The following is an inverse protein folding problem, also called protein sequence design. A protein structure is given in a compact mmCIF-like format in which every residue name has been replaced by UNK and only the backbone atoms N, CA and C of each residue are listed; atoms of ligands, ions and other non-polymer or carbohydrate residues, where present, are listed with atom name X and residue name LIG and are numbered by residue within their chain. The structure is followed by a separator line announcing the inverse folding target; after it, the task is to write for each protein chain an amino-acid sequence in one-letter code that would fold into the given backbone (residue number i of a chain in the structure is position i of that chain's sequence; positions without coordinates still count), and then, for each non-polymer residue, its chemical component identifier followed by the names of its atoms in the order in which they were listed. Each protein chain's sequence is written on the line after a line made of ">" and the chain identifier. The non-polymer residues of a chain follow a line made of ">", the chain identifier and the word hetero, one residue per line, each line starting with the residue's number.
data_IF_485192374344
#
_entry.id   IF_485192374344
#
_cell.length_a   1.000
_cell.length_b   1.000
_cell.length_c   1.000
_cell.angle_alpha   90.00
_cell.angle_beta   90.00
_cell.angle_gamma   90.00
#
_symmetry.space_group_name_H-M   'P 1'
#
loop_
_entity.id
_entity.type
_entity.pdbx_description
1 polymer ?
#
# COMPACT_ATOMS: atom_id res chain seq x y z
N UNK A 1 -39.10 -9.70 0.76
CA UNK A 1 -37.66 -10.32 1.22
C UNK A 1 -37.44 -8.73 1.37
N UNK A 2 -37.75 -8.10 2.73
CA UNK A 2 -36.73 -7.14 2.96
C UNK A 2 -35.85 -7.38 2.53
N UNK A 3 -34.90 -6.23 1.79
CA UNK A 3 -33.23 -6.65 1.14
C UNK A 3 -32.72 -5.46 2.29
N UNK A 4 -32.05 -6.52 3.38
CA UNK A 4 -31.42 -5.64 3.79
C UNK A 4 -30.25 -4.40 3.65
N UNK A 5 -30.97 -3.06 3.49
CA UNK A 5 -29.69 -1.78 3.02
C UNK A 5 -28.46 -1.44 3.88
N UNK A 6 -27.37 -2.12 3.29
CA UNK A 6 -25.97 -2.17 3.47
C UNK A 6 -25.42 -3.00 4.27
N UNK A 7 -24.21 -2.80 4.98
CA UNK A 7 -23.60 -4.32 5.63
C UNK A 7 -23.90 -3.63 7.16
N UNK A 8 -24.11 -4.63 8.53
CA UNK A 8 -23.79 -4.08 9.70
C UNK A 8 -22.32 -4.22 10.00
N UNK A 9 -22.22 -2.98 10.79
CA UNK A 9 -21.05 -2.36 11.33
C UNK A 9 -19.99 -3.70 11.68
N UNK A 10 -20.36 -4.51 12.04
CA UNK A 10 -19.98 -5.87 12.91
C UNK A 10 -19.35 -6.90 11.53
N UNK A 11 -19.86 -6.88 10.69
CA UNK A 11 -20.18 -7.34 9.35
C UNK A 11 -18.74 -6.78 8.81
N UNK A 12 -18.87 -5.96 8.40
CA UNK A 12 -18.28 -4.56 7.85
C UNK A 12 -16.45 -4.46 8.44
N UNK A 13 -16.49 -4.72 9.59
CA UNK A 13 -15.56 -5.01 10.35
C UNK A 13 -14.43 -6.20 10.09
N UNK A 14 -15.61 -7.45 10.47
CA UNK A 14 -14.95 -8.42 10.03
C UNK A 14 -14.24 -8.69 8.92
N UNK A 15 -14.66 -8.12 7.70
CA UNK A 15 -14.28 -8.44 6.48
C UNK A 15 -13.30 -7.54 6.47
N UNK A 16 -12.88 -6.19 6.82
CA UNK A 16 -11.96 -5.17 6.40
C UNK A 16 -10.56 -5.74 7.68
N UNK A 17 -10.62 -6.80 8.56
CA UNK A 17 -10.03 -7.64 8.97
C UNK A 17 -9.56 -8.49 8.46
N UNK A 18 -10.71 -8.97 8.07
CA UNK A 18 -10.14 -10.40 7.06
C UNK A 18 -8.91 -9.75 5.65
N UNK A 19 -9.55 -9.21 5.11
CA UNK A 19 -8.95 -8.32 3.75
C UNK A 19 -7.18 -7.97 4.40
N UNK A 20 -7.45 -7.08 5.16
CA UNK A 20 -6.07 -6.86 6.45
C UNK A 20 -5.02 -8.02 6.41
N UNK A 21 -5.50 -9.02 7.25
CA UNK A 21 -4.96 -9.92 7.56
C UNK A 21 -4.49 -10.75 6.01
N UNK A 22 -4.88 -10.88 4.85
CA UNK A 22 -4.53 -11.69 3.77
C UNK A 22 -3.56 -10.95 3.46
N UNK A 23 -3.51 -9.33 3.32
CA UNK A 23 -2.40 -8.59 2.45
C UNK A 23 -1.19 -8.73 3.45
N UNK A 24 -1.82 -8.51 4.63
CA UNK A 24 -0.14 -8.60 5.63
C UNK A 24 0.41 -9.62 5.14
N UNK A 25 -0.43 -10.93 5.42
CA UNK A 25 -0.05 -12.15 5.40
C UNK A 25 0.92 -12.67 3.42
N UNK A 26 0.28 -11.87 2.84
CA UNK A 26 1.03 -12.48 1.55
C UNK A 26 2.43 -10.75 1.19
N UNK A 27 2.06 -9.97 2.02
CA UNK A 27 3.25 -9.21 1.79
C UNK A 27 4.49 -9.75 2.98
N UNK A 28 4.38 -10.46 3.94
CA UNK A 28 4.86 -11.34 5.11
C UNK A 28 5.70 -12.46 3.89
N UNK A 29 5.14 -12.91 3.03
CA UNK A 29 4.90 -14.26 2.29
C UNK A 29 6.18 -13.71 1.58
N UNK A 30 6.13 -12.63 0.26
CA UNK A 30 6.65 -11.70 -0.20
C UNK A 30 8.19 -11.41 0.24
N UNK A 31 7.97 -11.01 1.46
CA UNK A 31 9.68 -10.73 2.38
C UNK A 31 10.48 -11.76 2.95
N UNK A 32 9.58 -13.32 3.61
CA UNK A 32 10.25 -14.38 3.36
C UNK A 32 11.14 -15.15 2.37
N UNK A 33 10.20 -15.15 0.72
CA UNK A 33 10.87 -15.49 0.07
C UNK A 33 11.81 -14.57 -0.60
N UNK A 34 13.04 -15.08 -0.04
CA UNK A 34 14.20 -14.51 -0.30
C UNK A 34 15.23 -13.81 -1.71
N UNK A 35 14.67 -14.19 -2.73
CA UNK A 35 14.68 -14.38 -4.11
C UNK A 35 14.01 -12.69 -4.33
N UNK A 36 13.21 -11.78 -3.53
CA UNK A 36 12.65 -10.21 -4.16
C UNK A 36 14.01 -9.32 -3.57
N UNK A 37 15.08 -9.99 -2.52
CA UNK A 37 16.24 -9.02 -2.72
C UNK A 37 17.12 -8.48 -3.82
N UNK A 38 16.33 -8.39 -4.94
CA UNK A 38 16.89 -7.22 -6.03
C UNK A 38 15.31 -6.86 -6.64
N UNK A 39 14.03 -6.48 -5.94
CA UNK A 39 13.30 -5.56 -5.89
C UNK A 39 13.22 -4.01 -5.79
N UNK A 40 14.32 -4.18 -5.00
CA UNK A 40 14.83 -3.50 -4.36
C UNK A 40 15.32 -2.55 -5.37
N UNK A 41 16.27 -3.20 -6.31
CA UNK A 41 16.90 -2.51 -7.76
C UNK A 41 15.82 -2.71 -8.79
N UNK A 42 14.27 -3.02 -8.60
CA UNK A 42 13.42 -2.08 -9.25
C UNK A 42 12.94 -0.58 -9.53
N UNK A 43 13.19 -0.68 -10.01
CA UNK A 43 12.39 1.28 -10.00
C UNK A 43 10.74 1.11 -10.47
N UNK A 44 10.54 1.04 -8.68
CA UNK A 44 9.17 1.27 -8.95
C UNK A 44 8.88 2.91 -7.74
N UNK A 45 8.36 3.48 -8.96
CA UNK A 45 8.26 5.26 -8.60
C UNK A 45 7.67 5.31 -7.15
N UNK A 46 6.84 4.66 -6.51
CA UNK A 46 6.31 4.85 -5.07
C UNK A 46 7.26 4.80 -3.77
N UNK A 47 8.48 4.06 -4.33
CA UNK A 47 9.48 3.84 -3.12
C UNK A 47 10.76 5.23 -3.09
N UNK A 48 10.36 6.46 -3.10
CA UNK A 48 11.58 6.80 -2.93
C UNK A 48 12.51 6.64 -1.58
N UNK A 49 13.21 4.83 -2.09
CA UNK A 49 14.21 5.03 -0.99
C UNK A 49 15.67 5.26 -1.82
N UNK A 50 16.16 6.50 -1.87
CA UNK A 50 17.79 7.04 -1.98
C UNK A 50 18.66 6.25 -3.30
N UNK A 51 18.44 4.65 -3.39
CA UNK A 51 19.24 4.14 -4.40
C UNK A 51 18.97 3.97 -5.55
N UNK A 52 19.36 4.80 -6.28
CA UNK A 52 18.85 4.70 -8.21
C UNK A 52 19.26 3.49 -8.62
N UNK A 53 18.87 2.25 -8.82
CA UNK A 53 19.03 1.01 -9.65
C UNK A 53 20.29 1.12 -10.70
N UNK A 54 20.02 2.66 -11.23
CA UNK A 54 21.31 3.32 -12.31
C UNK A 54 22.79 3.45 -11.94
N UNK A 55 22.66 3.83 -10.54
CA UNK A 55 24.18 4.17 -10.05
C UNK A 55 24.18 3.14 -9.26
N UNK A 56 24.22 1.96 -8.66
CA UNK A 56 24.45 0.45 -8.64
C UNK A 56 24.95 -0.10 -9.43
N UNK A 57 24.20 -0.19 -10.97
CA UNK A 57 24.66 -0.88 -12.17
C UNK A 57 26.21 -0.09 -12.51
N UNK A 58 26.04 1.25 -12.30
CA UNK A 58 26.87 2.29 -13.03
C UNK A 58 28.23 2.23 -12.27
N UNK A 59 27.97 1.84 -10.97
CA UNK A 59 28.88 1.90 -10.59
C UNK A 59 30.05 0.05 -10.08
N UNK A 60 29.20 -0.89 -10.47
CA UNK A 60 29.68 -2.21 -10.54
C UNK A 60 30.13 -2.30 -12.17
N UNK A 61 30.10 -1.46 -13.33
CA UNK A 61 30.23 -1.54 -14.75
C UNK A 61 32.10 -0.93 -14.32
N UNK A 62 32.04 0.59 -13.24
CA UNK A 62 32.86 1.32 -13.49
C UNK A 62 34.06 0.42 -12.43
N UNK A 63 33.72 -0.56 -11.56
CA UNK A 63 34.55 -1.52 -11.10
C UNK A 63 35.15 -2.42 -11.91
N UNK A 64 34.06 -3.09 -13.04
CA UNK A 64 34.93 -4.04 -13.98
C UNK A 64 35.48 -3.67 -14.53
N UNK A 65 35.51 -2.10 -15.11
CA UNK A 65 36.44 -2.15 -15.87
C UNK A 65 37.85 -1.27 -15.39
N UNK A 66 37.43 -0.99 -14.41
CA UNK A 66 38.88 -0.70 -13.89
C UNK A 66 39.52 -1.90 -13.02
N UNK A 67 39.20 -2.81 -12.58
CA UNK A 67 39.42 -4.15 -12.67
C UNK A 67 40.18 -4.70 -13.92
N UNK A 68 39.69 -4.78 -15.20
CA UNK A 68 39.52 -5.91 -16.25
C UNK A 68 41.01 -4.63 -16.99
N UNK A 69 41.33 -3.48 -16.81
CA UNK A 69 42.44 -2.40 -16.90
C UNK A 69 43.57 -3.08 -15.97
N UNK A 70 43.15 -3.01 -15.12
CA UNK A 70 44.24 -3.34 -13.88
C UNK A 70 45.39 -4.90 -14.43
N UNK A 71 44.25 -5.93 -14.42
CA UNK A 71 44.77 -7.48 -15.14
C UNK A 71 45.14 -7.38 -16.50
N UNK A 72 44.75 -5.96 -17.39
CA UNK A 72 45.40 -6.15 -18.64
C UNK A 72 46.85 -5.95 -18.55
N UNK A 73 47.29 -4.47 -17.78
CA UNK A 73 48.71 -3.93 -17.93
C UNK A 73 49.67 -4.48 -17.32
N UNK A 74 49.49 -5.63 -16.28
CA UNK A 74 50.47 -6.01 -14.79
C UNK A 74 50.67 -4.61 -14.25
N UNK A 75 50.10 -4.11 -13.83
CA UNK A 75 50.00 -3.18 -13.18
C UNK A 75 50.53 -3.07 -11.41
N UNK A 76 51.12 -1.87 -11.06
CA UNK A 76 51.06 -1.77 -9.84
C UNK A 76 50.56 -2.50 -8.48
N UNK A 77 50.84 -3.21 -7.63
CA UNK A 77 50.07 -3.64 -6.53
C UNK A 77 49.09 -2.49 -5.90
N UNK A 78 49.14 -1.12 -6.25
CA UNK A 78 48.60 -0.45 -5.60
C UNK A 78 47.12 -0.09 -6.40
N UNK A 79 46.87 -0.47 -8.23
CA UNK A 79 46.47 -0.41 -8.78
C UNK A 79 44.94 -1.49 -8.18
N UNK A 80 45.50 -2.64 -8.14
CA UNK A 80 44.44 -3.88 -7.85
C UNK A 80 43.88 -3.30 -6.22
N UNK A 81 44.86 -3.09 -5.41
CA UNK A 81 44.69 -2.95 -4.22
C UNK A 81 42.89 -1.68 -3.89
N UNK A 82 43.50 -0.60 -5.06
CA UNK A 82 42.56 0.20 -5.19
C UNK A 82 41.18 -0.17 -5.76
N UNK A 83 41.19 -1.37 -6.49
CA UNK A 83 40.48 -1.53 -7.11
C UNK A 83 39.73 -2.48 -6.61
N UNK A 84 39.79 -3.22 -5.68
CA UNK A 84 39.48 -4.10 -4.64
C UNK A 84 38.91 -3.38 -3.91
N UNK A 85 39.25 -2.35 -3.26
CA UNK A 85 38.52 -1.72 -2.24
C UNK A 85 37.46 -1.06 -3.01
N UNK A 86 37.30 -0.56 -4.04
CA UNK A 86 36.46 0.45 -4.42
C UNK A 86 35.24 -0.86 -4.67
N UNK A 87 35.53 -2.37 -5.38
CA UNK A 87 34.46 -3.31 -5.26
C UNK A 87 33.70 -3.46 -4.22
N UNK A 88 34.88 -3.40 -2.79
CA UNK A 88 34.58 -3.92 -1.66
C UNK A 88 33.40 -2.65 -0.82
N UNK A 89 33.70 -1.29 -0.88
CA UNK A 89 32.48 -0.27 -0.99
C UNK A 89 31.20 -0.70 -1.82
N UNK A 90 31.60 -0.72 -3.56
CA UNK A 90 30.27 -0.92 -3.77
C UNK A 90 29.18 -2.17 -3.17
N UNK A 91 29.83 -3.34 -3.20
CA UNK A 91 29.32 -4.36 -2.30
C UNK A 91 28.66 -4.19 -1.19
N UNK A 92 29.43 -3.63 0.17
CA UNK A 92 28.66 -2.95 0.92
C UNK A 92 27.80 -1.80 1.02
N UNK A 93 27.71 -0.83 0.22
CA UNK A 93 26.72 -0.13 -0.17
C UNK A 93 25.09 -0.80 -0.29
N UNK A 94 25.50 -1.62 -1.47
CA UNK A 94 24.19 -2.22 -1.72
C UNK A 94 23.81 -3.82 -0.67
N UNK A 95 24.76 -4.59 0.00
CA UNK A 95 24.47 -4.79 1.02
C UNK A 95 23.11 -4.06 1.99
N UNK A 96 23.95 -2.56 2.87
CA UNK A 96 23.61 -2.14 3.29
C UNK A 96 22.29 -1.55 2.69
N UNK A 97 22.05 -1.02 1.55
CA UNK A 97 20.80 -0.38 1.09
C UNK A 97 19.76 -2.20 0.93
N UNK A 98 19.94 -2.98 0.83
CA UNK A 98 19.01 -4.01 0.83
C UNK A 98 18.83 -4.38 2.56
N UNK A 99 19.50 -4.37 3.12
CA UNK A 99 19.55 -4.57 4.50
C UNK A 99 18.22 -3.31 5.72
N UNK A 100 18.75 -2.00 5.05
CA UNK A 100 17.33 -0.87 5.32
C UNK A 100 16.21 -1.23 4.73
N UNK A 101 16.32 -1.37 3.26
CA UNK A 101 14.78 -1.77 2.63
C UNK A 101 14.34 -2.72 3.19
N UNK A 102 14.67 -3.72 3.34
CA UNK A 102 13.89 -5.16 4.13
C UNK A 102 14.06 -4.89 5.58
N UNK A 103 14.38 -3.58 6.67
CA UNK A 103 14.29 -3.45 8.12
C UNK A 103 13.40 -2.76 7.71
N UNK A 104 13.13 -1.31 7.39
CA UNK A 104 11.97 -0.64 6.53
C UNK A 104 10.57 -1.63 6.35
N UNK A 105 10.55 -2.42 5.41
CA UNK A 105 9.58 -3.24 4.87
C UNK A 105 8.78 -3.59 6.32
N UNK A 106 10.19 -4.82 7.14
CA UNK A 106 9.97 -5.56 7.89
C UNK A 106 8.49 -4.66 9.18
N UNK A 107 9.55 -3.83 9.35
CA UNK A 107 8.88 -2.54 10.27
C UNK A 107 7.35 -2.36 9.78
N UNK A 108 7.18 -1.92 8.75
CA UNK A 108 5.87 -1.50 8.27
C UNK A 108 4.83 -2.66 8.60
N UNK A 109 5.38 -3.76 7.86
CA UNK A 109 4.75 -4.99 8.52
C UNK A 109 4.31 -5.35 9.57
N UNK A 110 5.55 -4.84 10.59
CA UNK A 110 5.02 -5.16 12.05
C UNK A 110 3.99 -4.11 12.00
N UNK A 111 3.67 -2.66 12.35
CA UNK A 111 2.94 -2.13 12.03
C UNK A 111 1.66 -2.42 11.95
N UNK A 112 1.75 -2.60 10.70
CA UNK A 112 0.32 -3.11 9.86
C UNK A 112 -0.65 -3.84 11.20
N UNK A 113 0.45 -5.30 11.36
CA UNK A 113 0.13 -6.43 12.41
C UNK A 113 -0.53 -5.41 13.96
N UNK A 114 0.37 -4.63 14.21
CA UNK A 114 -0.16 -4.13 15.69
C UNK A 114 -1.38 -3.12 15.35
N UNK A 115 -1.28 -2.41 14.21
CA UNK A 115 -2.91 -1.61 14.09
C UNK A 115 -3.98 -2.26 14.19
N UNK A 116 -3.94 -3.93 12.99
CA UNK A 116 -4.99 -5.12 12.93
C UNK A 116 -4.92 -5.56 14.40
N UNK A 117 -4.30 -5.48 15.11
CA UNK A 117 -4.35 -6.06 16.61
C UNK A 117 -5.64 -4.90 17.63
N UNK A 118 -4.57 -3.70 17.03
CA UNK A 118 -5.49 -2.68 17.67
C UNK A 118 -7.16 -2.49 17.58
N UNK A 119 -6.87 -2.97 16.00
CA UNK A 119 -8.57 -3.01 15.70
C UNK A 119 -9.55 -4.17 15.54
N UNK A 120 -8.49 -5.50 15.79
CA UNK A 120 -9.63 -6.31 16.38
C UNK A 120 -10.07 -5.97 18.06
N UNK A 121 -9.22 -5.58 18.97
CA UNK A 121 -9.69 -5.71 20.32
C UNK A 121 -10.87 -3.97 19.93
N UNK A 122 -10.86 -3.09 19.08
CA UNK A 122 -11.84 -2.18 19.05
C UNK A 122 -12.94 -2.40 18.63
N UNK A 123 -13.33 -3.52 18.02
CA UNK A 123 -14.63 -4.18 17.23
C UNK A 123 -15.00 -4.98 18.22
N UNK A 124 -14.68 -5.12 19.14
CA UNK A 124 -15.37 -5.58 20.40
C UNK A 124 -16.22 -4.52 21.10
N UNK A 125 -15.88 -3.16 20.98
CA UNK A 125 -16.16 -2.17 21.57
C UNK A 125 -17.60 -1.34 20.39
N UNK A 126 -18.91 -0.58 21.21
CA UNK A 126 -19.55 -0.67 19.80
C UNK A 126 -19.14 0.43 19.45
N UNK A 127 -18.87 0.53 18.39
CA UNK A 127 -18.22 1.83 17.82
C UNK A 127 -19.51 2.87 17.35
N UNK A 128 -19.69 4.08 17.59
CA UNK A 128 -20.31 4.84 17.50
C UNK A 128 -19.72 6.22 16.18
N UNK A 129 -20.58 6.28 14.92
CA UNK A 129 -20.21 6.96 13.80
C UNK A 129 -20.14 8.37 14.55
N UNK A 130 -19.54 9.35 13.90
CA UNK A 130 -19.81 10.59 13.52
C UNK A 130 -21.25 11.17 12.64
N UNK A 131 -21.53 12.15 13.46
CA UNK A 131 -23.35 13.00 12.65
C UNK A 131 -22.85 12.79 11.50
N UNK A 132 -23.81 12.82 10.77
CA UNK A 132 -23.90 13.19 8.94
C UNK A 132 -23.68 14.98 9.11
N UNK A 133 -24.35 15.52 10.42
CA UNK A 133 -23.77 17.36 10.13
C UNK A 133 -22.28 17.09 10.12
N UNK A 134 -21.13 16.23 10.37
CA UNK A 134 -20.25 16.62 10.82
C UNK A 134 -19.41 17.80 9.63
N UNK A 135 -18.74 19.09 9.80
CA UNK A 135 -18.22 19.17 9.01
C UNK A 135 -17.13 18.68 8.41
N UNK A 136 -17.04 18.73 7.00
CA UNK A 136 -15.89 18.06 6.04
C UNK A 136 -14.70 18.56 6.37
N UNK A 137 -13.85 17.72 7.02
CA UNK A 137 -12.23 17.80 7.90
C UNK A 137 -11.07 17.49 6.30
N UNK A 138 -10.25 18.13 6.00
CA UNK A 138 -8.88 17.70 5.29
C UNK A 138 -8.44 16.57 5.76
N UNK A 139 -8.55 16.58 7.04
CA UNK A 139 -7.48 15.54 7.43
C UNK A 139 -8.15 14.10 7.55
N UNK A 140 -9.54 13.83 7.20
CA UNK A 140 -10.01 12.53 7.23
C UNK A 140 -11.28 12.84 6.11
N UNK A 141 -11.35 12.21 4.88
CA UNK A 141 -12.32 11.29 4.40
C UNK A 141 -13.62 10.93 4.91
N UNK A 142 -14.59 11.57 4.53
CA UNK A 142 -15.65 10.85 5.55
C UNK A 142 -16.87 10.51 4.15
N UNK A 143 -17.31 9.68 4.32
CA UNK A 143 -18.52 9.10 2.95
C UNK A 143 -19.66 8.44 3.98
N UNK A 144 -20.68 9.22 3.48
CA UNK A 144 -22.07 8.43 3.30
C UNK A 144 -22.38 6.96 3.01
N UNK A 145 -22.70 6.10 4.17
CA UNK A 145 -22.73 4.84 3.85
C UNK A 145 -23.57 4.03 4.67
N UNK A 146 -24.46 3.19 3.85
CA UNK A 146 -25.64 2.52 4.90
C UNK A 146 -25.09 1.57 5.42
N UNK A 147 -24.46 1.61 6.84
CA UNK A 147 -24.97 0.42 8.17
C UNK A 147 -25.84 0.33 8.86
N UNK A 148 -26.27 -1.09 9.42
CA UNK A 148 -27.38 -1.64 10.21
C UNK A 148 -28.31 -0.56 10.11
N UNK A 149 -28.74 -0.53 8.72
CA UNK A 149 -29.82 0.07 8.09
C UNK A 149 -30.20 1.19 8.27
N UNK A 150 -28.95 2.00 8.24
CA UNK A 150 -29.17 3.80 8.86
C UNK A 150 -28.09 4.01 7.87
N UNK A 151 -28.06 5.44 7.22
CA UNK A 151 -27.18 6.24 7.11
C UNK A 151 -26.55 6.62 7.92
N UNK A 152 -24.43 6.57 8.18
CA UNK A 152 -23.90 6.70 8.60
C UNK A 152 -22.67 7.61 8.28
N UNK A 153 -22.12 8.18 8.59
CA UNK A 153 -20.84 8.87 8.52
C UNK A 153 -19.41 7.73 8.86
N UNK A 154 -19.05 7.62 7.05
CA UNK A 154 -17.94 5.95 7.63
C UNK A 154 -16.53 6.78 6.81
N UNK A 155 -15.25 6.69 8.46
CA UNK A 155 -14.18 7.16 7.48
C UNK A 155 -14.04 6.29 6.34
N UNK A 156 -13.09 6.90 5.21
CA UNK A 156 -13.36 5.90 3.81
C UNK A 156 -12.24 5.00 4.05
N UNK A 157 -10.84 5.18 4.58
CA UNK A 157 -10.48 4.31 5.48
C UNK A 157 -11.21 2.59 5.78
N UNK A 158 -12.01 2.72 6.61
CA UNK A 158 -13.32 1.69 7.16
C UNK A 158 -14.18 1.01 6.00
N UNK A 159 -14.07 1.80 4.90
CA UNK A 159 -15.22 1.35 3.82
C UNK A 159 -14.63 0.09 3.52
N UNK A 160 -15.31 -0.86 2.96
CA UNK A 160 -14.82 -2.49 2.86
C UNK A 160 -16.14 -2.69 1.34
N UNK A 161 -15.32 -4.21 0.83
CA UNK A 161 -16.31 -4.21 -0.25
C UNK A 161 -17.75 -5.11 0.36
N UNK A 162 -18.34 -4.46 -0.77
CA UNK A 162 -20.03 -5.02 -0.47
C UNK A 162 -20.71 -3.60 0.34
N UNK A 163 -20.03 -2.05 1.12
CA UNK A 163 -20.52 -1.55 1.40
C UNK A 163 -21.39 -0.41 0.18
N UNK A 164 -22.52 -0.23 0.73
CA UNK A 164 -23.46 0.71 -0.15
C UNK A 164 -23.45 2.23 0.39
N UNK A 165 -22.70 3.69 -0.54
CA UNK A 165 -22.81 3.82 -0.38
C UNK A 165 -23.63 5.48 -0.90
N UNK A 166 -23.58 6.62 -0.67
CA UNK A 166 -24.49 7.64 -0.86
C UNK A 166 -23.53 8.59 -1.54
N UNK A 167 -22.86 8.79 -3.19
CA UNK A 167 -22.12 9.77 -3.48
C UNK A 167 -23.23 11.07 -3.57
N UNK A 168 -22.59 12.45 -2.98
CA UNK A 168 -23.37 13.78 -3.22
C UNK A 168 -22.62 13.92 -4.67
N UNK A 169 -23.24 14.92 -5.37
CA UNK A 169 -22.90 15.77 -6.85
C UNK A 169 -21.55 16.42 -6.19
N UNK A 170 -20.43 16.59 -7.09
CA UNK A 170 -19.20 17.22 -6.46
C UNK A 170 -18.52 16.18 -5.72
N UNK A 171 -19.11 14.91 -4.87
CA UNK A 171 -17.82 13.96 -4.36
C UNK A 171 -17.08 13.68 -5.18
N UNK A 172 -15.87 12.91 -4.95
CA UNK A 172 -15.11 11.94 -5.43
C UNK A 172 -15.42 10.60 -5.14
N UNK A 173 -15.35 9.51 -6.09
CA UNK A 173 -16.00 8.44 -5.59
C UNK A 173 -14.34 8.01 -5.02
N UNK A 174 -14.38 7.21 -3.61
CA UNK A 174 -13.43 6.40 -2.97
C UNK A 174 -12.38 5.06 -3.69
N UNK A 175 -13.22 4.26 -4.31
CA UNK A 175 -12.99 3.15 -4.93
C UNK A 175 -13.82 3.24 -6.27
N UNK A 176 -13.59 2.52 -7.05
CA UNK A 176 -14.19 1.77 -8.31
C UNK A 176 -15.63 1.34 -7.40
N UNK A 177 -16.48 1.99 -7.67
CA UNK A 177 -18.17 2.28 -7.70
C UNK A 177 -18.67 1.47 -8.48
N UNK A 178 -20.17 0.48 -8.24
CA UNK A 178 -21.29 0.49 -9.20
C UNK A 178 -22.46 0.84 -8.95
N UNK A 179 -22.43 1.79 -10.04
CA UNK A 179 -24.01 2.83 -9.94
C UNK A 179 -25.44 1.46 -9.78
N UNK A 180 -26.57 2.30 -9.08
CA UNK A 180 -27.50 1.15 -9.06
C UNK A 180 -28.28 0.67 -10.45
N UNK A 181 -27.19 1.57 -11.59
CA UNK A 181 -28.08 1.48 -12.89
C UNK A 181 -27.02 0.42 -13.21
N UNK A 182 -26.19 0.34 -12.75
CA UNK A 182 -24.89 -1.06 -13.32
C UNK A 182 -23.90 -0.08 -13.90
N UNK A 183 -23.61 1.36 -13.61
CA UNK A 183 -22.42 2.15 -14.67
C UNK A 183 -21.39 2.02 -13.16
N UNK A 184 -20.21 1.00 -14.41
CA UNK A 184 -18.89 2.09 -13.44
C UNK A 184 -18.12 2.62 -13.05
N UNK A 185 -17.94 3.68 -11.83
CA UNK A 185 -17.82 5.20 -11.55
C UNK A 185 -16.36 4.47 -11.27
N UNK A 186 -15.04 4.93 -11.53
CA UNK A 186 -13.77 4.66 -11.34
C UNK A 186 -13.32 5.76 -10.39
N UNK A 187 -12.21 5.47 -9.96
CA UNK A 187 -11.46 6.21 -8.40
C UNK A 187 -11.40 7.73 -9.09
N UNK A 188 -12.08 8.89 -8.76
CA UNK A 188 -11.51 10.04 -8.49
C UNK A 188 -12.85 10.85 -9.43
N UNK A 189 -13.85 9.89 -10.16
CA UNK A 189 -14.75 10.57 -10.85
C UNK A 189 -15.60 11.07 -10.21
N UNK A 190 -16.13 12.36 -10.89
CA UNK A 190 -17.39 13.04 -10.23
C UNK A 190 -18.46 12.68 -10.84
N UNK A 191 -19.78 12.11 -10.12
CA UNK A 191 -20.75 12.08 -10.72
C UNK A 191 -21.34 13.48 -10.80
N UNK A 192 -22.10 13.88 -11.80
CA UNK A 192 -22.90 15.14 -12.01
C UNK A 192 -24.12 15.23 -11.21
N UNK A 193 -24.66 14.04 -10.67
CA UNK A 193 -26.30 14.16 -10.11
C UNK A 193 -25.82 12.46 -9.30
N UNK A 194 -26.70 13.06 -7.84
CA UNK A 194 -26.27 12.28 -6.63
C UNK A 194 -27.06 11.00 -7.43
N UNK A 195 -26.02 9.94 -6.85
CA UNK A 195 -26.54 8.71 -7.05
C UNK A 195 -26.46 7.99 -5.88
N UNK A 196 -27.08 7.16 -5.72
CA UNK A 196 -27.23 5.73 -4.61
C UNK A 196 -26.03 4.83 -5.23
N UNK A 197 -25.06 4.16 -4.78
CA UNK A 197 -24.48 3.13 -5.54
C UNK A 197 -24.58 2.05 -4.73
N UNK A 198 -24.85 0.84 -5.59
CA UNK A 198 -25.31 -0.60 -5.20
C UNK A 198 -24.09 -1.46 -5.65
N UNK A 199 -24.52 -2.59 -4.94
CA UNK A 199 -24.29 -3.50 -3.51
C UNK A 199 -22.80 -4.33 -4.35
N UNK A 200 -22.36 -4.82 -5.18
CA UNK A 200 -21.34 -5.75 -5.63
C UNK A 200 -20.22 -5.17 -6.30
N UNK A 201 -19.44 -4.32 -4.82
CA UNK A 201 -17.95 -3.81 -5.14
C UNK A 201 -17.22 -5.15 -5.24
N UNK A 202 -16.94 -5.54 -6.32
CA UNK A 202 -15.51 -6.37 -6.50
C UNK A 202 -14.46 -5.48 -6.86
N UNK A 203 -13.60 -4.84 -5.87
CA UNK A 203 -12.78 -3.42 -5.75
C UNK A 203 -11.70 -3.82 -4.77
N UNK A 204 -10.52 -4.67 -5.56
CA UNK A 204 -9.14 -4.79 -5.28
C UNK A 204 -8.71 -3.31 -4.75
N UNK A 205 -8.32 -2.59 -3.66
CA UNK A 205 -7.83 -1.95 -3.32
C UNK A 205 -6.25 -2.28 -3.24
N UNK A 206 -5.31 -1.85 -4.41
CA UNK A 206 -4.02 -2.19 -4.02
C UNK A 206 -3.20 -1.40 -3.62
#
# INVERSE_FOLDING_TARGET
>A
METELGLSTSEAFSRLCSTLESEIAKERERLSVGRFALRFLAHDALTTGSFCLTFAIALCICSGILIFDSLSRECALLHITASLLFLAVTLSNIYLSSRVYHMQRFAAVNKATNILNSLKLASQEEYDYEHLCAPTSDAISLQYTYRDQKLVNVPCLLLVEGDVIELRAGQLAPSRCISEQGEFIDLGDMPQYPQMICPETHGVCF
#
